data_IF_468991267248
#
_entry.id   IF_468991267248
#
_cell.length_a   1.000
_cell.length_b   1.000
_cell.length_c   1.000
_cell.angle_alpha   90.00
_cell.angle_beta   90.00
_cell.angle_gamma   90.00
#
_symmetry.space_group_name_H-M   'P 1'
#
loop_
_entity.id
_entity.type
_entity.pdbx_description
1 polymer ?
#
# COMPACT_ATOMS: atom_id res chain seq x y z
N UNK A 1 -12.41 7.56 -0.12
CA UNK A 1 -11.64 6.51 0.25
C UNK A 1 -11.30 5.87 1.20
N UNK A 2 -11.28 4.84 1.69
CA UNK A 2 -10.18 3.97 3.11
C UNK A 2 -8.97 4.25 2.72
N UNK A 3 -8.04 3.75 3.97
CA UNK A 3 -6.86 3.63 3.66
C UNK A 3 -6.12 2.93 2.83
N UNK A 4 -4.74 3.61 2.08
CA UNK A 4 -4.25 3.24 0.93
C UNK A 4 -3.26 2.42 2.50
N UNK A 5 -2.50 1.08 2.07
CA UNK A 5 -1.62 0.00 2.91
C UNK A 5 -0.64 0.71 2.36
N UNK A 6 0.46 0.47 3.45
CA UNK A 6 2.11 0.18 3.59
C UNK A 6 2.53 -0.83 2.79
N UNK A 7 3.23 -1.47 2.72
CA UNK A 7 4.43 -2.84 2.91
C UNK A 7 6.06 -2.58 3.13
N UNK A 8 5.79 -2.30 4.23
CA UNK A 8 6.77 -1.99 5.16
C UNK A 8 8.02 -2.61 6.09
N UNK A 9 7.21 -4.23 5.50
CA UNK A 9 7.41 -5.25 6.55
C UNK A 9 7.28 -6.41 5.71
N UNK A 10 8.51 -7.05 5.06
CA UNK A 10 8.38 -8.21 4.41
C UNK A 10 7.76 -9.30 4.96
N UNK A 11 8.13 -9.72 6.26
CA UNK A 11 7.48 -10.82 7.42
C UNK A 11 6.20 -10.80 7.18
N UNK A 12 5.09 -10.24 6.69
CA UNK A 12 3.95 -10.43 6.42
C UNK A 12 3.12 -11.03 5.88
N UNK A 13 3.69 -11.69 4.65
CA UNK A 13 3.92 -11.86 3.75
C UNK A 13 4.63 -13.28 2.94
N UNK A 14 5.58 -13.31 3.28
CA UNK A 14 6.68 -14.09 3.68
C UNK A 14 6.34 -15.60 4.58
N UNK A 15 6.49 -17.01 4.75
CA UNK A 15 6.45 -18.08 4.89
C UNK A 15 7.34 -17.76 6.24
N UNK A 16 7.39 -18.37 7.20
CA UNK A 16 7.75 -18.22 8.48
C UNK A 16 9.05 -19.78 8.29
N UNK A 17 10.45 -19.46 7.59
CA UNK A 17 11.28 -20.07 7.26
C UNK A 17 11.47 -20.35 5.66
N UNK A 18 10.83 -19.49 4.90
CA UNK A 18 11.29 -19.17 3.44
C UNK A 18 12.51 -18.89 3.35
N UNK A 19 13.63 -19.34 3.45
CA UNK A 19 14.73 -18.93 2.93
C UNK A 19 15.48 -17.64 2.76
N UNK A 20 14.62 -16.18 2.89
CA UNK A 20 14.61 -15.34 3.03
C UNK A 20 15.81 -14.73 4.18
N UNK A 21 16.80 -15.25 4.29
CA UNK A 21 17.98 -15.20 5.18
C UNK A 21 18.42 -14.13 5.56
N UNK A 22 17.93 -12.55 5.67
CA UNK A 22 18.46 -11.46 5.16
C UNK A 22 17.36 -9.93 5.84
N UNK A 23 16.51 -10.46 6.92
CA UNK A 23 16.15 -9.52 7.66
C UNK A 23 15.33 -8.43 7.05
N UNK A 24 14.45 -7.46 7.23
CA UNK A 24 13.09 -7.03 6.34
C UNK A 24 13.30 -6.16 5.05
N UNK A 25 13.03 -6.91 4.38
CA UNK A 25 13.43 -6.14 2.84
C UNK A 25 12.33 -5.02 2.17
N UNK A 26 10.95 -5.38 2.99
CA UNK A 26 10.26 -3.87 2.71
C UNK A 26 9.37 -4.61 1.40
N UNK A 27 9.12 -3.59 0.61
CA UNK A 27 8.40 -3.56 -1.03
C UNK A 27 9.67 -4.23 -1.76
N UNK A 28 11.11 -4.07 -1.57
CA UNK A 28 12.08 -4.16 -2.77
C UNK A 28 12.02 -5.75 -3.53
N UNK A 29 11.59 -5.79 -4.66
CA UNK A 29 12.42 -6.68 -5.48
C UNK A 29 11.21 -7.48 -5.34
N UNK A 30 9.72 -7.10 -4.71
CA UNK A 30 8.67 -7.61 -5.06
C UNK A 30 7.84 -7.20 -6.25
N UNK A 31 7.73 -8.58 -7.17
CA UNK A 31 7.25 -8.42 -8.23
C UNK A 31 5.45 -8.90 -8.71
N UNK A 32 5.17 -9.90 -7.45
CA UNK A 32 3.95 -10.60 -7.68
C UNK A 32 3.39 -10.11 -6.12
N UNK A 33 1.69 -10.22 -6.34
CA UNK A 33 0.89 -9.91 -5.67
C UNK A 33 1.31 -10.97 -4.39
N UNK A 34 0.33 -10.67 -3.59
CA UNK A 34 0.16 -11.55 -2.10
C UNK A 34 -1.32 -12.92 -2.54
N UNK A 35 -0.80 -13.70 -3.25
CA UNK A 35 -2.10 -14.87 -3.16
C UNK A 35 -3.10 -15.15 -2.23
N UNK A 36 -2.44 -15.45 -1.19
CA UNK A 36 -3.10 -15.96 0.21
C UNK A 36 -4.40 -14.69 0.49
N UNK A 37 -5.58 -15.96 0.61
CA UNK A 37 -6.61 -15.46 0.83
C UNK A 37 -6.80 -14.81 2.58
N UNK A 38 -7.65 -13.51 2.98
CA UNK A 38 -7.65 -12.89 3.81
C UNK A 38 -6.13 -12.27 4.71
N UNK A 39 -5.31 -11.66 3.53
CA UNK A 39 -4.06 -11.70 4.34
C UNK A 39 -4.62 -10.26 4.68
N UNK A 40 -3.66 -9.78 5.94
CA UNK A 40 -4.25 -8.58 6.84
C UNK A 40 -2.74 -7.54 7.29
N UNK A 41 -2.07 -7.00 6.43
CA UNK A 41 -1.02 -6.36 6.86
C UNK A 41 -0.80 -5.56 7.95
N UNK A 42 -0.30 -5.32 9.07
CA UNK A 42 0.32 -4.62 10.01
C UNK A 42 -0.11 -3.06 10.54
N UNK A 43 -0.21 -2.50 9.13
CA UNK A 43 -0.14 -1.20 9.19
C UNK A 43 -2.03 -1.36 9.07
N UNK A 44 -2.50 -2.03 8.60
CA UNK A 44 -4.34 -1.62 8.60
C UNK A 44 -4.94 -2.18 9.84
N UNK A 45 -5.00 -0.67 10.25
CA UNK A 45 -5.92 -0.52 11.63
C UNK A 45 -7.06 -0.07 11.84
N UNK A 46 -7.73 -1.28 12.23
CA UNK A 46 -9.38 -1.62 12.87
C UNK A 46 -9.96 -0.27 12.82
N UNK A 47 -8.88 0.34 13.96
CA UNK A 47 -9.81 1.76 14.80
C UNK A 47 -9.89 2.62 13.38
N UNK A 48 -9.47 2.78 12.79
CA UNK A 48 -9.33 3.73 11.76
C UNK A 48 -10.60 3.84 10.62
N UNK A 49 -10.75 1.97 10.40
CA UNK A 49 -12.24 1.79 9.53
C UNK A 49 -12.94 1.72 9.90
N UNK A 50 -13.29 1.58 11.73
CA UNK A 50 -14.73 1.61 12.51
C UNK A 50 -14.60 3.44 12.71
N UNK A 51 -13.70 4.18 12.70
CA UNK A 51 -14.17 5.80 13.34
C UNK A 51 -14.30 6.06 11.77
N UNK A 52 -14.11 5.43 10.23
CA UNK A 52 -14.21 6.23 8.98
C UNK A 52 -16.02 5.73 9.19
N UNK A 53 -16.38 4.52 9.18
CA UNK A 53 -18.36 3.91 8.97
C UNK A 53 -18.91 4.80 10.19
N UNK A 54 -18.07 5.20 11.58
CA UNK A 54 -19.17 5.91 12.64
C UNK A 54 -19.16 7.17 12.01
N UNK A 55 -18.02 7.89 11.68
CA UNK A 55 -18.60 9.43 10.74
C UNK A 55 -19.68 8.83 9.49
N UNK A 56 -19.15 8.29 9.03
CA UNK A 56 -20.19 7.98 7.39
C UNK A 56 -21.67 8.22 8.10
N UNK A 57 -22.15 6.87 9.14
CA UNK A 57 -23.11 7.07 9.52
C UNK A 57 -23.52 8.26 10.27
N UNK A 58 -22.78 9.00 10.99
CA UNK A 58 -22.73 10.28 11.93
C UNK A 58 -23.47 11.24 10.53
N UNK A 59 -23.09 11.38 9.61
CA UNK A 59 -22.95 12.08 8.10
C UNK A 59 -24.63 12.19 7.50
N UNK A 60 -24.92 10.39 7.06
CA UNK A 60 -26.07 10.15 6.93
C UNK A 60 -27.49 10.49 7.79
N UNK A 61 -27.15 10.32 8.98
CA UNK A 61 -27.77 10.63 9.96
C UNK A 61 -28.47 12.49 10.33
N UNK A 62 -27.59 13.37 9.39
CA UNK A 62 -27.24 14.40 9.09
C UNK A 62 -28.36 14.92 7.48
N UNK A 63 -28.13 13.66 7.22
CA UNK A 63 -28.46 13.70 5.76
C UNK A 63 -28.05 14.20 4.38
N UNK A 64 -26.38 13.81 4.81
CA UNK A 64 -25.52 13.62 3.70
C UNK A 64 -25.32 12.19 3.60
N UNK A 65 -25.29 12.07 1.81
CA UNK A 65 -25.08 10.80 1.58
C UNK A 65 -23.85 10.36 1.23
N UNK A 66 -22.59 9.71 2.17
CA UNK A 66 -21.54 9.63 1.73
C UNK A 66 -21.62 8.09 1.61
N UNK A 67 -20.51 7.98 0.12
CA UNK A 67 -20.11 6.21 -0.27
C UNK A 67 -18.63 6.18 -0.03
N UNK A 68 -18.38 5.52 0.90
CA UNK A 68 -16.80 5.11 0.74
C UNK A 68 -16.10 3.92 -0.32
N UNK A 69 -15.19 4.54 -0.88
CA UNK A 69 -14.41 3.78 -1.85
C UNK A 69 -13.74 2.65 -1.01
N UNK A 70 -14.23 1.40 -0.72
CA UNK A 70 -13.05 0.79 0.34
C UNK A 70 -12.03 0.12 -0.64
N UNK A 71 -10.97 0.46 -1.05
CA UNK A 71 -9.72 0.19 -1.64
C UNK A 71 -8.86 -0.55 -0.58
N UNK A 72 -9.09 -0.73 0.83
CA UNK A 72 -7.71 -0.95 1.29
C UNK A 72 -7.38 -2.49 1.47
N UNK A 73 -8.27 -3.34 1.78
CA UNK A 73 -7.58 -5.31 1.44
C UNK A 73 -7.73 -5.42 0.00
N UNK A 74 -8.04 -5.03 -1.34
CA UNK A 74 -7.68 -4.85 -2.46
C UNK A 74 -5.85 -4.62 -2.61
N UNK A 75 -5.70 -3.32 -2.12
CA UNK A 75 -5.01 -2.98 -2.42
C UNK A 75 -3.53 -3.31 -1.70
N UNK A 76 -3.72 -4.01 -0.26
CA UNK A 76 -3.09 -5.03 0.87
C UNK A 76 -2.31 -6.03 0.17
N UNK A 77 -2.79 -6.59 -0.94
CA UNK A 77 -2.42 -7.65 -1.95
C UNK A 77 -1.55 -7.26 -2.60
N UNK A 78 -1.30 -5.51 -3.51
CA UNK A 78 -0.27 -5.43 -3.76
C UNK A 78 1.24 -5.19 -3.78
N UNK A 79 1.99 -5.51 -2.69
CA UNK A 79 3.03 -5.60 -2.38
C UNK A 79 3.97 -5.05 -3.87
N UNK A 80 3.92 -5.73 -5.09
CA UNK A 80 4.16 -5.64 -6.26
C UNK A 80 4.21 -4.68 -6.96
N UNK A 81 3.22 -3.14 -6.36
CA UNK A 81 3.01 -2.06 -7.09
C UNK A 81 3.48 -0.83 -6.55
N UNK A 82 4.29 -1.14 -5.50
CA UNK A 82 5.17 0.18 -4.77
C UNK A 82 6.55 -0.05 -5.94
N UNK A 83 6.95 1.92 -6.14
CA UNK A 83 8.19 2.18 -6.65
C UNK A 83 9.20 1.66 -6.40
N UNK A 84 9.18 1.17 -4.80
CA UNK A 84 10.39 0.99 -4.27
C UNK A 84 11.67 1.80 -4.50
N UNK A 85 12.60 1.54 -5.21
CA UNK A 85 14.06 1.77 -4.79
C UNK A 85 13.94 3.19 -6.48
N UNK A 86 13.12 2.76 -7.36
CA UNK A 86 12.61 3.85 -8.45
C UNK A 86 11.68 5.20 -8.14
N UNK A 87 11.69 5.67 -7.05
CA UNK A 87 11.12 6.36 -6.67
C UNK A 87 12.03 7.95 -7.07
N UNK A 88 11.51 9.49 -7.58
CA UNK A 88 11.99 9.90 -8.07
C UNK A 88 13.21 10.36 -6.99
N UNK A 89 13.94 10.84 -7.10
CA UNK A 89 15.40 11.74 -6.22
C UNK A 89 15.03 12.90 -6.73
N UNK A 90 14.60 13.83 -5.72
CA UNK A 90 14.89 15.17 -6.32
C UNK A 90 15.87 16.11 -5.88
N UNK A 91 17.13 15.20 -5.75
CA UNK A 91 18.31 16.07 -5.22
C UNK A 91 19.39 14.93 -5.51
N UNK A 92 20.65 14.86 -6.35
CA UNK A 92 21.07 13.97 -6.68
C UNK A 92 21.72 13.31 -4.68
N UNK A 93 21.69 11.97 -4.89
CA UNK A 93 22.16 11.00 -4.27
C UNK A 93 23.42 11.56 -3.52
N UNK A 94 23.53 11.79 -2.38
CA UNK A 94 25.01 12.13 -1.78
C UNK A 94 25.96 10.59 -1.60
N UNK A 95 26.86 10.71 -1.02
CA UNK A 95 28.01 9.46 -1.83
C UNK A 95 27.82 8.72 -0.22
N UNK A 96 27.64 9.02 0.74
CA UNK A 96 26.45 8.51 1.87
C UNK A 96 25.33 7.83 1.61
N UNK A 97 24.44 8.07 0.81
CA UNK A 97 23.04 7.31 0.35
C UNK A 97 23.60 6.62 -0.77
N UNK A 98 24.74 6.60 -1.66
CA UNK A 98 24.87 5.99 -2.75
C UNK A 98 25.57 4.42 -1.88
N UNK A 99 26.38 4.71 -1.26
CA UNK A 99 26.87 3.90 0.04
C UNK A 99 26.01 3.10 0.75
N UNK A 100 24.99 3.54 1.06
CA UNK A 100 24.03 3.32 1.95
C UNK A 100 23.38 2.12 1.23
N UNK A 101 23.03 2.73 0.18
CA UNK A 101 22.33 1.91 -0.72
C UNK A 101 22.94 0.45 -1.45
N UNK A 102 24.47 0.90 -1.98
CA UNK A 102 25.07 -0.49 -2.10
C UNK A 102 25.35 -1.47 -1.19
N UNK A 103 24.98 -1.14 0.10
CA UNK A 103 25.27 -2.19 1.40
C UNK A 103 23.81 -2.83 1.57
N UNK A 104 22.70 -1.84 1.39
CA UNK A 104 21.19 -2.21 2.07
C UNK A 104 20.47 -1.80 0.41
N UNK A 105 20.11 -2.55 -0.56
CA UNK A 105 19.55 -1.93 -1.64
C UNK A 105 17.70 -1.63 -1.01
N UNK A 106 17.24 -2.02 -0.38
CA UNK A 106 15.93 -1.93 0.40
C UNK A 106 15.67 -0.21 0.99
N UNK A 107 17.14 -0.14 1.51
CA UNK A 107 17.22 1.58 2.74
C UNK A 107 16.77 2.53 2.37
N UNK A 108 16.66 2.39 0.81
CA UNK A 108 16.04 3.89 0.38
C UNK A 108 14.27 3.19 -0.30
N UNK A 109 13.98 2.39 -0.29
CA UNK A 109 12.40 1.90 -1.42
C UNK A 109 11.42 2.44 -0.65
N UNK A 110 10.37 3.39 -1.25
CA UNK A 110 9.54 3.47 -1.24
C UNK A 110 8.19 2.55 -1.31
N UNK A 111 7.93 2.47 -0.29
CA UNK A 111 6.49 1.23 -0.10
C UNK A 111 5.44 1.89 0.14
N UNK A 112 4.98 3.36 0.50
CA UNK A 112 3.81 4.00 0.32
C UNK A 112 3.32 4.57 -0.68
N UNK A 113 3.81 4.94 -1.65
CA UNK A 113 3.28 5.70 -2.93
C UNK A 113 3.31 4.34 -4.06
N UNK A 114 2.63 4.70 -5.00
CA UNK A 114 2.14 3.65 -6.21
C UNK A 114 2.74 3.92 -7.42
N UNK A 115 3.32 3.04 -8.18
CA UNK A 115 3.53 3.24 -9.73
C UNK A 115 2.00 3.45 -10.73
N UNK A 116 2.68 4.16 -11.37
CA UNK A 116 1.58 4.65 -13.03
C UNK A 116 2.40 4.51 -13.71
N UNK A 117 1.57 3.39 -14.88
CA UNK A 117 0.33 2.87 -14.16
C UNK A 117 0.16 1.43 -13.40
N UNK A 118 -1.15 1.58 -12.68
CA UNK A 118 -0.82 0.61 -11.23
C UNK A 118 -1.77 1.10 -10.36
N UNK A 119 -1.96 0.90 -9.41
CA UNK A 119 -3.10 0.33 -8.10
C UNK A 119 -4.14 1.60 -8.26
N UNK A 120 -3.88 2.92 -8.55
CA UNK A 120 -4.25 4.10 -8.31
C UNK A 120 -5.56 3.95 -9.76
N UNK A 121 -5.24 3.58 -10.64
CA UNK A 121 -5.72 2.57 -11.55
C UNK A 121 -6.90 2.50 -11.71
N UNK A 122 -6.94 1.11 -10.62
CA UNK A 122 -7.90 0.14 -10.19
C UNK A 122 -9.31 0.93 -9.36
N UNK A 123 -8.74 1.87 -8.47
CA UNK A 123 -9.45 3.19 -7.77
C UNK A 123 -9.73 3.61 -8.58
N UNK A 124 -9.33 4.51 -9.54
CA UNK A 124 -10.57 5.37 -10.33
C UNK A 124 -11.64 4.48 -11.36
N UNK A 125 -11.15 3.45 -11.59
CA UNK A 125 -12.34 2.27 -12.39
C UNK A 125 -13.43 2.13 -11.56
N UNK A 126 -13.24 1.79 -9.97
CA UNK A 126 -14.19 1.99 -9.10
C UNK A 126 -14.93 3.22 -8.88
N UNK A 127 -14.33 4.49 -8.41
CA UNK A 127 -15.08 5.26 -8.76
C UNK A 127 -15.98 5.55 -9.56
N UNK A 128 -14.81 5.72 -10.93
CA UNK A 128 -15.85 5.84 -12.17
C UNK A 128 -17.07 5.25 -12.45
N UNK A 129 -17.16 3.31 -12.01
CA UNK A 129 -18.06 2.86 -11.98
C UNK A 129 -19.14 3.54 -11.28
N UNK A 130 -19.12 3.68 -9.60
CA UNK A 130 -20.00 4.40 -9.27
C UNK A 130 -20.37 5.90 -9.92
N UNK A 131 -19.67 6.46 -10.24
CA UNK A 131 -20.05 7.69 -10.80
C UNK A 131 -21.18 7.28 -12.29
N UNK A 132 -20.56 6.86 -12.84
CA UNK A 132 -21.68 6.17 -13.74
C UNK A 132 -22.91 5.31 -13.71
N UNK A 133 -22.84 4.81 -12.48
CA UNK A 133 -24.13 3.85 -12.09
C UNK A 133 -25.25 4.91 -11.56
N UNK A 134 -24.57 6.06 -10.75
CA UNK A 134 -25.38 7.13 -10.22
C UNK A 134 -26.38 7.68 -11.03
#
# INVERSE_FOLDING_TARGET
>A
MSMSPTHLHSDEWEAAGSGGGGGNHQCYNETEPIEGEGHHGRDMDPAFAGGLEALVARLGARGVAVRVLNVTQLSEHRKDAHPSVHRRQWHPPTEAQVRARARNPSSDADCIHWCLPGVPDVWNQILYAHIMSS
#
